data_IF_075406764754
#
_entry.id   IF_075406764754
#
_cell.length_a   1.000
_cell.length_b   1.000
_cell.length_c   1.000
_cell.angle_alpha   90.00
_cell.angle_beta   90.00
_cell.angle_gamma   90.00
#
_symmetry.space_group_name_H-M   'P 1'
#
loop_
_entity.id
_entity.type
_entity.pdbx_description
1 polymer ?
#
# COMPACT_ATOMS: atom_id res chain seq x y z
N UNK A 1 -6.85 -8.01 -10.92
CA UNK A 1 -5.94 -7.28 -10.19
C UNK A 1 -6.24 -7.00 -8.92
N UNK A 2 -5.86 -6.67 -7.50
CA UNK A 2 -5.72 -6.92 -6.60
C UNK A 2 -5.20 -5.66 -5.90
N UNK A 3 -6.18 -4.72 -5.24
CA UNK A 3 -5.81 -3.24 -4.80
C UNK A 3 -5.08 -3.28 -3.63
N UNK A 4 -4.57 -2.23 -3.05
CA UNK A 4 -4.51 -2.03 -1.50
C UNK A 4 -5.26 -1.31 -0.52
N UNK A 5 -4.71 -1.33 0.56
CA UNK A 5 -5.79 -0.70 1.65
C UNK A 5 -6.28 0.26 0.93
N UNK A 6 -8.09 0.19 0.95
CA UNK A 6 -8.86 1.64 0.67
C UNK A 6 -9.05 1.81 -0.99
N UNK A 7 -8.16 1.05 -2.00
CA UNK A 7 -7.88 1.00 -3.04
C UNK A 7 -9.41 0.15 -3.92
N UNK A 8 -10.77 -0.59 -3.37
CA UNK A 8 -11.56 -0.80 -4.05
C UNK A 8 -13.04 -0.07 -3.01
N UNK A 9 -14.10 -0.31 -3.54
CA UNK A 9 -15.60 -0.13 -2.80
C UNK A 9 -15.29 -1.02 -1.92
N UNK A 10 -15.78 -0.59 -0.61
CA UNK A 10 -16.70 -1.30 0.61
C UNK A 10 -18.50 -0.95 0.84
N UNK A 11 -19.21 -2.17 0.26
CA UNK A 11 -20.37 -2.46 0.54
C UNK A 11 -20.50 -3.37 1.55
N UNK A 12 -21.76 -2.57 2.46
CA UNK A 12 -22.27 -3.33 3.75
C UNK A 12 -23.49 -3.80 3.72
N UNK A 13 -24.33 -4.34 4.53
CA UNK A 13 -25.21 -4.82 5.16
C UNK A 13 -25.27 -4.35 6.74
N UNK A 14 -26.59 -4.08 6.82
CA UNK A 14 -26.62 -3.56 8.29
C UNK A 14 -28.57 -4.52 8.55
N UNK A 15 -28.32 -5.17 9.61
CA UNK A 15 -30.04 -5.99 9.82
C UNK A 15 -29.57 -5.93 11.53
N UNK A 16 -30.17 -5.10 12.25
CA UNK A 16 -30.58 -5.24 13.84
C UNK A 16 -29.07 -4.73 14.12
N UNK A 17 -28.09 -4.04 13.24
CA UNK A 17 -26.76 -3.77 14.20
C UNK A 17 -27.07 -2.86 14.90
N UNK A 18 -25.72 -3.20 16.12
CA UNK A 18 -25.76 -1.91 17.43
C UNK A 18 -24.59 -1.24 16.75
N UNK A 19 -24.96 0.04 16.72
CA UNK A 19 -24.11 1.18 16.30
C UNK A 19 -24.31 2.49 17.41
N UNK A 20 -23.38 2.25 18.51
CA UNK A 20 -24.09 3.47 19.72
C UNK A 20 -23.45 4.86 18.80
N UNK A 21 -22.06 5.00 18.72
CA UNK A 21 -21.95 6.43 17.65
C UNK A 21 -22.98 6.69 16.63
N UNK A 22 -23.34 5.97 15.73
CA UNK A 22 -24.97 6.10 14.99
C UNK A 22 -26.03 6.64 15.62
N UNK A 23 -26.41 5.55 16.47
CA UNK A 23 -27.97 5.77 17.07
C UNK A 23 -27.66 4.87 18.20
N UNK A 24 -28.83 5.58 19.55
CA UNK A 24 -28.94 4.48 20.71
C UNK A 24 -30.56 3.33 20.26
N UNK A 25 -30.70 3.60 19.17
CA UNK A 25 -31.31 1.91 18.59
C UNK A 25 -30.88 1.00 17.99
N UNK A 26 -30.67 -0.38 17.35
CA UNK A 26 -30.38 -0.88 16.36
C UNK A 26 -30.90 -0.29 14.94
N UNK A 27 -29.78 -0.42 14.46
CA UNK A 27 -30.08 0.08 12.71
C UNK A 27 -30.16 -1.00 11.79
N UNK A 28 -31.03 -0.90 11.18
CA UNK A 28 -31.39 -1.73 10.01
C UNK A 28 -31.31 -0.70 8.52
N UNK A 29 -30.67 -1.61 7.58
CA UNK A 29 -30.68 -0.78 5.92
C UNK A 29 -31.40 -1.94 5.30
N UNK A 30 -32.35 -0.99 4.57
CA UNK A 30 -32.95 -2.24 3.58
C UNK A 30 -32.67 -2.73 2.47
N UNK A 31 -31.26 -1.81 1.96
CA UNK A 31 -30.56 -2.14 1.01
C UNK A 31 -28.91 -2.02 1.35
N UNK A 32 -27.98 -2.65 0.65
CA UNK A 32 -26.63 -3.04 1.05
C UNK A 32 -26.13 -1.42 0.30
N UNK A 33 -25.37 -1.01 0.75
CA UNK A 33 -25.10 0.45 1.03
C UNK A 33 -23.01 0.69 0.61
N UNK A 34 -23.04 1.65 -0.13
CA UNK A 34 -20.99 1.85 -0.44
C UNK A 34 -20.81 2.51 0.98
N UNK A 35 -20.14 1.72 2.23
CA UNK A 35 -19.74 2.60 3.00
C UNK A 35 -17.96 3.14 2.86
N UNK A 36 -17.65 2.74 1.43
CA UNK A 36 -16.40 3.10 1.17
C UNK A 36 -16.09 2.81 -0.40
N UNK A 37 -15.53 4.05 -1.04
CA UNK A 37 -15.49 5.50 -0.85
C UNK A 37 -16.95 6.01 -0.63
N UNK A 38 -17.19 6.31 0.43
CA UNK A 38 -18.40 7.48 0.42
C UNK A 38 -18.23 8.81 1.24
N UNK A 39 -17.71 9.97 0.15
CA UNK A 39 -17.55 11.16 0.51
C UNK A 39 -18.85 11.76 1.95
N UNK A 40 -19.73 11.39 1.52
CA UNK A 40 -21.18 11.83 2.35
C UNK A 40 -20.95 11.60 3.66
N UNK A 41 -20.76 9.89 3.95
CA UNK A 41 -20.11 9.61 5.50
C UNK A 41 -18.64 10.22 6.06
N UNK A 42 -17.81 10.68 5.66
CA UNK A 42 -16.84 11.04 5.76
C UNK A 42 -16.22 12.66 6.15
N UNK A 43 -17.56 13.52 5.32
CA UNK A 43 -17.46 14.66 5.52
C UNK A 43 -18.37 15.05 7.05
N UNK A 44 -17.71 16.30 7.49
CA UNK A 44 -18.70 16.81 8.17
C UNK A 44 -19.79 16.96 8.81
N UNK A 45 -20.68 16.71 9.81
CA UNK A 45 -20.49 17.10 11.39
C UNK A 45 -19.75 15.59 11.83
N UNK A 46 -19.17 16.16 12.91
CA UNK A 46 -18.42 15.06 13.62
C UNK A 46 -18.89 14.01 13.95
N UNK A 47 -20.27 13.40 14.55
CA UNK A 47 -21.30 12.86 13.82
C UNK A 47 -21.26 11.98 13.11
N UNK A 48 -21.22 12.22 12.11
CA UNK A 48 -21.59 11.11 10.77
C UNK A 48 -20.10 10.89 10.67
N UNK A 49 -18.73 11.31 11.15
CA UNK A 49 -17.50 10.65 10.92
C UNK A 49 -17.47 9.62 12.02
N UNK A 50 -18.26 10.07 13.05
CA UNK A 50 -18.25 8.88 14.49
C UNK A 50 -18.76 7.63 14.24
N UNK A 51 -20.36 8.38 12.77
CA UNK A 51 -20.89 6.88 12.61
C UNK A 51 -20.53 5.65 11.79
N UNK A 52 -19.55 6.58 10.49
CA UNK A 52 -18.55 5.96 10.10
C UNK A 52 -17.82 5.20 10.08
N UNK A 53 -17.00 5.55 11.43
CA UNK A 53 -16.15 5.13 12.61
C UNK A 53 -16.50 3.99 12.79
N UNK A 54 -17.67 4.10 13.61
CA UNK A 54 -18.34 2.68 14.23
C UNK A 54 -18.93 1.88 13.40
N UNK A 55 -19.09 1.95 12.20
CA UNK A 55 -19.44 0.88 11.23
C UNK A 55 -18.39 0.07 10.63
N UNK A 56 -17.57 1.42 10.30
CA UNK A 56 -15.66 0.48 10.07
C UNK A 56 -14.82 -0.22 10.64
N UNK A 57 -15.41 0.17 11.97
CA UNK A 57 -14.08 -0.63 13.17
C UNK A 57 -14.99 -1.95 13.55
N UNK A 58 -13.89 -3.17 13.35
CA UNK A 58 -14.45 -3.96 13.22
C UNK A 58 -13.89 -4.36 15.15
N UNK A 59 -14.38 -5.85 15.74
CA UNK A 59 -14.62 -5.75 17.14
C UNK A 59 -13.07 -7.19 16.48
N UNK A 60 -12.22 -6.70 17.93
CA UNK A 60 -10.93 -7.81 17.71
C UNK A 60 -11.42 -8.32 19.42
N UNK A 61 -10.93 -9.52 19.05
CA UNK A 61 -10.70 -10.31 21.15
C UNK A 61 -9.70 -9.45 21.50
N UNK A 62 -9.39 -9.86 23.12
CA UNK A 62 -8.57 -9.53 23.77
C UNK A 62 -6.87 -9.42 23.15
N UNK A 63 -6.67 -10.06 22.33
CA UNK A 63 -5.48 -10.60 21.80
C UNK A 63 -5.36 -10.03 20.83
N UNK A 64 -6.27 -9.68 19.33
CA UNK A 64 -6.33 -9.61 18.03
C UNK A 64 -6.03 -10.70 17.05
N UNK A 65 -6.51 -11.60 18.09
CA UNK A 65 -6.37 -12.98 17.15
C UNK A 65 -7.47 -12.86 15.92
N UNK A 66 -8.61 -12.49 16.41
CA UNK A 66 -9.64 -12.79 15.13
C UNK A 66 -10.18 -11.26 15.06
N UNK A 67 -10.54 -10.95 14.30
CA UNK A 67 -11.49 -9.62 13.94
C UNK A 67 -12.48 -9.97 12.87
N UNK A 68 -13.80 -9.88 13.69
CA UNK A 68 -15.17 -9.72 13.11
C UNK A 68 -15.73 -8.43 12.97
N UNK A 69 -16.92 -8.74 11.41
CA UNK A 69 -17.71 -7.35 12.02
C UNK A 69 -18.71 -7.05 13.26
N UNK A 70 -19.04 -5.37 13.53
CA UNK A 70 -20.18 -5.40 14.52
C UNK A 70 -20.93 -6.35 14.48
N UNK A 71 -21.96 -6.75 15.88
CA UNK A 71 -23.21 -7.63 15.49
C UNK A 71 -24.06 -7.03 14.66
N UNK A 72 -24.50 -7.79 13.55
CA UNK A 72 -25.25 -7.15 12.95
C UNK A 72 -25.61 -6.37 11.10
N UNK A 73 -23.58 -6.39 11.61
CA UNK A 73 -23.02 -5.61 10.18
C UNK A 73 -22.42 -7.39 9.62
N UNK A 74 -22.22 -7.13 8.40
CA UNK A 74 -21.81 -7.95 7.59
C UNK A 74 -20.74 -7.42 6.20
N UNK A 75 -19.55 -7.78 6.56
CA UNK A 75 -18.28 -7.69 5.50
C UNK A 75 -17.88 -8.90 5.37
N UNK A 76 -17.61 -9.24 4.02
CA UNK A 76 -17.40 -10.50 3.68
C UNK A 76 -15.97 -10.23 2.83
N UNK A 77 -15.01 -11.13 2.93
CA UNK A 77 -13.72 -11.16 1.75
C UNK A 77 -13.42 -12.45 2.08
N UNK A 78 -14.45 -13.08 0.62
CA UNK A 78 -14.45 -14.78 0.12
C UNK A 78 -13.50 -15.06 -0.62
N UNK A 79 -12.42 -15.72 -0.30
CA UNK A 79 -11.20 -16.11 -1.27
C UNK A 79 -11.70 -17.68 -2.20
N UNK A 80 -12.89 -18.18 -1.23
CA UNK A 80 -13.96 -19.08 -2.33
C UNK A 80 -14.18 -18.38 -3.65
N UNK A 81 -15.06 -17.25 -3.40
CA UNK A 81 -15.25 -16.44 -4.64
C UNK A 81 -13.70 -15.99 -5.79
N UNK A 82 -13.29 -15.31 -4.81
CA UNK A 82 -11.78 -15.20 -5.77
C UNK A 82 -10.92 -16.16 -6.37
N UNK A 83 -11.27 -17.37 -5.95
CA UNK A 83 -10.68 -18.74 -6.56
C UNK A 83 -11.65 -19.03 -7.54
N UNK A 84 -12.66 -18.73 -7.34
CA UNK A 84 -14.35 -18.97 -8.45
C UNK A 84 -14.13 -18.05 -9.62
N UNK A 85 -13.80 -16.94 -9.15
CA UNK A 85 -13.53 -15.65 -10.60
C UNK A 85 -12.24 -15.89 -11.33
N UNK A 86 -11.28 -16.40 -10.43
CA UNK A 86 -10.09 -16.85 -11.56
C UNK A 86 -10.22 -17.83 -12.63
N UNK A 87 -10.82 -18.86 -12.00
CA UNK A 87 -11.28 -20.27 -12.54
C UNK A 87 -11.94 -19.81 -13.77
N UNK A 88 -13.06 -19.37 -13.49
CA UNK A 88 -14.22 -18.92 -14.34
C UNK A 88 -13.55 -18.17 -15.69
N UNK A 89 -12.96 -16.84 -15.31
CA UNK A 89 -11.71 -15.82 -16.09
C UNK A 89 -11.15 -17.14 -17.13
N UNK A 90 -10.22 -17.59 -16.69
CA UNK A 90 -9.48 -18.51 -17.41
C UNK A 90 -9.99 -19.36 -18.48
N UNK A 91 -11.03 -20.03 -17.91
CA UNK A 91 -11.37 -20.73 -18.68
C UNK A 91 -12.01 -20.01 -19.70
N UNK A 92 -13.08 -19.22 -19.49
CA UNK A 92 -13.50 -17.82 -20.79
C UNK A 92 -12.80 -17.19 -21.43
N UNK A 93 -10.92 -17.41 -21.31
CA UNK A 93 -10.38 -17.05 -22.35
C UNK A 93 -9.45 -18.12 -22.47
N UNK A 94 -10.37 -19.86 -22.88
CA UNK A 94 -9.88 -20.65 -23.45
C UNK A 94 -8.55 -21.30 -22.91
N UNK A 95 -8.57 -21.23 -21.41
CA UNK A 95 -7.25 -21.96 -20.58
C UNK A 95 -6.21 -20.99 -20.74
N UNK A 96 -6.10 -19.98 -20.98
CA UNK A 96 -5.19 -18.92 -21.15
C UNK A 96 -4.71 -18.02 -19.49
N UNK A 97 -3.69 -18.97 -18.96
CA UNK A 97 -3.33 -18.14 -17.61
C UNK A 97 -3.73 -17.29 -17.06
N UNK A 98 -3.93 -16.77 -15.49
CA UNK A 98 -4.46 -15.41 -15.09
C UNK A 98 -3.01 -14.71 -14.90
N UNK A 99 -2.50 -13.38 -15.43
CA UNK A 99 -1.89 -12.51 -15.16
C UNK A 99 -2.00 -11.23 -14.33
N UNK A 100 -1.77 -11.74 -12.92
CA UNK A 100 -2.10 -11.42 -11.89
C UNK A 100 -1.23 -10.07 -11.04
N UNK A 101 -2.01 -8.43 -11.52
CA UNK A 101 -1.58 -7.59 -10.44
C UNK A 101 -2.04 -7.57 -9.16
N UNK A 102 -1.19 -6.85 -8.25
CA UNK A 102 -1.64 -6.67 -7.14
C UNK A 102 -0.87 -5.28 -6.69
N UNK A 103 -1.67 -4.63 -5.74
CA UNK A 103 -0.98 -3.42 -5.34
C UNK A 103 -0.90 -3.32 -3.94
N UNK A 104 0.06 -2.99 -2.82
CA UNK A 104 0.17 -2.54 -1.69
C UNK A 104 0.14 -3.80 -0.46
N UNK A 105 -1.12 -3.48 0.25
CA UNK A 105 -1.37 -5.10 1.19
C UNK A 105 -2.24 -5.40 0.47
N UNK A 106 -2.62 -5.45 -1.09
CA UNK A 106 -3.03 -6.22 -2.00
C UNK A 106 -1.91 -7.70 -2.02
N UNK A 107 -1.17 -7.26 -2.35
CA UNK A 107 0.78 -8.10 -2.34
C UNK A 107 0.55 -9.06 -0.97
N UNK A 108 0.30 -8.76 0.21
CA UNK A 108 -0.08 -9.86 1.71
C UNK A 108 -0.99 -10.46 1.08
N UNK A 109 -2.09 -9.85 1.09
CA UNK A 109 -3.13 -10.56 0.99
C UNK A 109 -3.04 -11.80 -0.17
N UNK A 110 -3.36 -11.22 -1.29
CA UNK A 110 -2.48 -12.71 -2.47
C UNK A 110 -1.41 -13.78 -2.01
N UNK A 111 -0.44 -13.38 -1.45
CA UNK A 111 0.44 -14.18 -0.96
C UNK A 111 -0.23 -15.19 -0.27
N UNK A 112 -1.30 -14.58 0.65
CA UNK A 112 -1.48 -15.61 1.83
C UNK A 112 -2.66 -16.44 0.91
N UNK A 113 -3.30 -16.02 0.24
CA UNK A 113 -4.23 -16.93 -0.88
C UNK A 113 -3.27 -17.68 -1.61
N UNK A 114 -2.43 -17.86 -2.26
CA UNK A 114 -1.07 -18.14 -2.65
C UNK A 114 -0.57 -19.61 -2.10
N UNK A 115 -0.49 -19.29 -0.89
CA UNK A 115 0.26 -19.68 0.22
C UNK A 115 -0.30 -20.92 1.01
N UNK A 116 -1.69 -20.38 1.39
CA UNK A 116 -2.55 -21.30 2.62
C UNK A 116 -4.10 -21.33 1.72
N UNK A 117 -4.69 -21.34 0.98
CA UNK A 117 -5.71 -21.33 0.17
C UNK A 117 -5.60 -22.23 -0.91
N UNK A 118 -4.84 -22.12 -1.85
CA UNK A 118 -4.50 -22.82 -2.85
C UNK A 118 -3.21 -23.68 -2.79
N UNK A 119 -3.57 -24.92 -3.55
CA UNK A 119 -2.21 -25.60 -4.00
C UNK A 119 -1.43 -25.53 -5.12
N UNK A 120 -0.55 -26.10 -5.39
CA UNK A 120 0.51 -26.09 -6.16
C UNK A 120 -0.15 -26.34 -7.85
N UNK A 121 -0.57 -27.53 -7.78
CA UNK A 121 -1.26 -27.90 -9.07
C UNK A 121 -2.74 -27.18 -9.66
N UNK A 122 -3.13 -26.59 -8.68
CA UNK A 122 -4.13 -25.04 -9.21
C UNK A 122 -3.38 -24.18 -9.68
N UNK A 123 -2.21 -23.57 -8.97
CA UNK A 123 -1.91 -22.37 -8.68
C UNK A 123 -0.74 -22.32 -10.66
N UNK A 124 -0.21 -23.92 -10.74
CA UNK A 124 0.48 -24.19 -12.41
C UNK A 124 -0.65 -24.35 -13.25
N UNK A 125 -1.82 -24.20 -12.81
CA UNK A 125 -3.22 -25.12 -13.86
C UNK A 125 -3.61 -23.03 -14.55
N UNK A 126 -3.83 -22.36 -13.02
CA UNK A 126 -4.40 -20.95 -13.26
C UNK A 126 -3.59 -19.45 -13.42
N UNK A 127 -2.21 -19.72 -13.14
CA UNK A 127 -1.61 -18.73 -12.86
C UNK A 127 -0.36 -18.53 -13.65
N UNK A 128 -0.27 -17.41 -14.21
CA UNK A 128 1.08 -17.23 -15.35
C UNK A 128 1.81 -16.37 -14.85
N UNK A 129 1.60 -15.34 -14.13
CA UNK A 129 2.64 -14.28 -13.56
C UNK A 129 1.88 -13.49 -12.32
N UNK A 130 2.82 -13.41 -11.36
CA UNK A 130 2.58 -12.57 -10.31
C UNK A 130 3.20 -11.18 -10.36
N UNK A 131 2.06 -10.31 -10.49
CA UNK A 131 3.53 -9.09 -10.67
C UNK A 131 2.77 -7.86 -9.28
N UNK A 132 3.68 -7.93 -8.86
CA UNK A 132 3.51 -6.93 -7.04
C UNK A 132 4.14 -5.34 -7.85
N UNK A 133 3.24 -4.41 -7.20
CA UNK A 133 3.17 -3.04 -7.53
C UNK A 133 3.35 -2.67 -5.72
N UNK A 134 4.51 -1.49 -5.54
CA UNK A 134 5.13 -1.42 -4.39
C UNK A 134 4.57 -2.37 -3.33
N UNK A 135 5.24 -3.21 -2.93
CA UNK A 135 4.61 -4.70 -2.30
C UNK A 135 5.04 -3.99 -0.63
N UNK A 136 4.19 -4.32 0.36
CA UNK A 136 4.63 -3.94 1.53
C UNK A 136 4.57 -5.65 2.24
N UNK A 137 5.89 -5.91 1.38
CA UNK A 137 6.41 -7.17 1.82
C UNK A 137 7.33 -7.13 2.97
N UNK A 138 7.60 -5.59 3.13
CA UNK A 138 8.65 -5.62 4.56
C UNK A 138 7.77 -5.23 5.89
N UNK A 139 6.35 -5.04 5.40
CA UNK A 139 5.71 -3.72 6.36
C UNK A 139 6.08 -2.30 6.14
N UNK A 140 5.73 -1.40 6.80
CA UNK A 140 5.67 0.41 6.75
C UNK A 140 5.86 0.78 7.80
N UNK A 141 6.43 1.57 7.77
CA UNK A 141 7.04 2.81 8.77
C UNK A 141 5.25 3.34 9.28
N UNK A 142 5.10 3.63 8.46
CA UNK A 142 3.53 4.22 8.10
C UNK A 142 2.58 3.47 9.05
N UNK A 143 2.45 2.40 9.01
CA UNK A 143 1.74 1.71 10.45
C UNK A 143 1.74 2.06 11.74
N UNK A 144 3.66 2.54 11.84
CA UNK A 144 3.63 2.66 13.46
C UNK A 144 3.06 3.82 13.86
N UNK A 145 3.28 5.18 12.87
CA UNK A 145 2.65 6.22 13.04
C UNK A 145 1.10 6.19 13.17
N UNK A 146 0.40 5.36 11.82
CA UNK A 146 -0.70 4.93 12.47
C UNK A 146 -1.87 4.97 13.34
N UNK A 147 -0.93 4.07 14.29
CA UNK A 147 -1.28 3.51 15.47
C UNK A 147 -0.78 4.58 16.82
N UNK A 148 0.05 5.32 16.44
CA UNK A 148 1.02 5.92 17.44
C UNK A 148 -0.45 7.33 17.76
N UNK A 149 0.20 7.62 16.45
CA UNK A 149 -0.29 9.41 16.77
C UNK A 149 -1.37 9.91 15.24
N UNK A 150 -1.82 8.61 14.52
CA UNK A 150 -3.04 8.67 13.29
C UNK A 150 -2.14 9.43 12.56
N UNK A 151 -2.74 9.46 11.16
CA UNK A 151 -2.11 9.78 9.99
C UNK A 151 -3.32 10.59 9.34
N UNK A 152 -2.61 12.18 8.94
CA UNK A 152 -3.00 13.32 8.35
C UNK A 152 -2.29 14.39 7.57
N UNK A 153 -0.89 13.78 7.10
CA UNK A 153 0.04 14.04 6.71
C UNK A 153 -0.36 14.62 5.48
N UNK A 154 -0.11 15.47 4.60
CA UNK A 154 -0.57 15.94 3.23
C UNK A 154 0.41 15.50 2.41
N UNK A 155 1.87 14.74 2.91
CA UNK A 155 2.97 14.21 2.02
C UNK A 155 2.51 12.74 1.80
N UNK A 156 1.53 12.39 2.17
CA UNK A 156 2.00 10.74 2.43
C UNK A 156 0.53 10.07 1.65
N UNK A 157 0.50 10.31 0.31
CA UNK A 157 0.24 9.81 -0.43
C UNK A 157 -1.27 10.28 -1.36
N UNK A 158 -1.43 10.39 -2.56
CA UNK A 158 -1.75 11.67 -3.17
C UNK A 158 -3.49 10.76 -3.54
N UNK A 159 -4.16 9.56 -2.92
CA UNK A 159 -5.13 9.03 -2.97
C UNK A 159 -6.26 9.97 -1.55
N UNK A 160 -5.34 10.17 -0.71
CA UNK A 160 -5.65 10.88 0.53
C UNK A 160 -6.20 12.06 0.34
N UNK A 161 -5.54 13.06 -0.37
CA UNK A 161 -5.92 14.19 -0.44
C UNK A 161 -7.21 14.67 -1.77
N UNK A 162 -7.16 13.46 -2.63
CA UNK A 162 -8.06 13.98 -4.20
C UNK A 162 -9.20 13.11 -3.04
N UNK A 163 -10.05 12.52 -1.84
CA UNK A 163 -10.84 12.21 -1.03
C UNK A 163 -11.24 13.05 0.01
N UNK A 164 -10.48 14.42 0.06
CA UNK A 164 -11.12 15.59 1.08
C UNK A 164 -10.82 14.32 2.57
N UNK A 165 -9.97 13.33 2.64
CA UNK A 165 -10.31 12.67 3.80
C UNK A 165 -9.11 13.65 4.65
N UNK A 166 -8.28 14.29 4.54
CA UNK A 166 -8.13 15.45 5.62
C UNK A 166 -8.96 16.33 6.14
N UNK A 167 -10.86 16.30 6.17
CA UNK A 167 -11.62 16.34 6.64
C UNK A 167 -11.82 15.51 8.20
N UNK A 168 -11.42 14.17 8.13
CA UNK A 168 -11.70 13.30 9.23
C UNK A 168 -10.54 13.89 10.42
N UNK A 169 -10.92 13.87 11.52
CA UNK A 169 -10.02 14.20 12.64
C UNK A 169 -8.97 13.06 13.06
N UNK A 170 -8.19 13.72 13.56
CA UNK A 170 -6.48 12.65 13.92
C UNK A 170 -7.26 11.44 14.41
N UNK A 171 -7.70 11.79 15.46
CA UNK A 171 -8.26 10.96 16.44
C UNK A 171 -8.99 10.19 16.05
N UNK A 172 -10.19 10.81 15.65
CA UNK A 172 -10.75 9.25 14.85
C UNK A 172 -10.07 8.41 13.85
N UNK A 173 -8.93 9.12 13.12
CA UNK A 173 -8.69 7.95 11.49
C UNK A 173 -7.42 6.98 12.89
N UNK A 174 -6.72 7.62 13.80
CA UNK A 174 -5.99 6.83 14.86
C UNK A 174 -6.96 5.77 15.40
N UNK A 175 -7.59 6.04 16.17
CA UNK A 175 -8.52 4.90 16.29
C UNK A 175 -9.31 4.36 15.79
N UNK A 176 -9.58 4.02 14.24
CA UNK A 176 -9.82 3.49 13.37
C UNK A 176 -8.36 2.68 12.95
N UNK A 177 -7.63 3.12 12.99
CA UNK A 177 -6.06 2.55 12.11
C UNK A 177 -5.92 1.68 13.52
N UNK A 178 -6.44 1.49 14.91
CA UNK A 178 -5.98 0.76 16.29
C UNK A 178 -7.03 -0.53 16.11
N UNK A 179 -8.54 -0.01 15.47
CA UNK A 179 -8.85 -1.49 15.35
C UNK A 179 -8.81 -2.33 14.34
N UNK A 180 -7.90 -1.87 12.80
CA UNK A 180 -7.98 -2.41 12.02
C UNK A 180 -6.80 -3.21 11.92
N UNK A 181 -6.94 -4.84 12.22
CA UNK A 181 -5.96 -5.97 11.88
C UNK A 181 -5.04 -5.89 10.50
N UNK A 182 -5.51 -5.45 9.55
CA UNK A 182 -4.35 -4.71 8.14
C UNK A 182 -3.28 -4.07 8.48
N UNK A 183 -4.21 -2.93 9.43
CA UNK A 183 -2.48 -2.03 10.22
C UNK A 183 -1.52 -2.60 10.48
N UNK A 184 -1.91 -3.51 11.37
CA UNK A 184 -1.05 -4.52 12.12
C UNK A 184 -0.40 -5.16 11.04
N UNK A 185 -0.71 -6.36 10.38
CA UNK A 185 -0.20 -6.73 9.47
C UNK A 185 0.75 -6.00 8.74
N UNK A 186 1.18 -4.73 8.42
CA UNK A 186 1.76 -3.83 8.20
C UNK A 186 2.89 -3.43 8.59
N UNK A 187 2.97 -3.97 10.17
CA UNK A 187 3.71 -3.50 11.24
C UNK A 187 5.58 -4.19 10.13
N UNK A 188 6.52 -3.36 10.71
CA UNK A 188 7.49 -3.72 9.81
C UNK A 188 8.21 -4.93 10.54
N UNK A 189 9.06 -6.13 9.87
CA UNK A 189 9.05 -6.93 10.25
C UNK A 189 10.77 -6.99 10.91
N UNK A 190 11.17 -6.78 12.14
CA UNK A 190 12.54 -6.77 12.56
C UNK A 190 13.09 -8.07 12.70
N UNK A 191 12.73 -8.94 12.73
CA UNK A 191 12.88 -10.11 12.47
C UNK A 191 14.05 -10.97 12.01
N UNK A 192 13.75 -10.22 10.24
CA UNK A 192 14.34 -10.56 9.50
C UNK A 192 15.92 -9.67 9.69
N UNK A 193 16.87 -10.48 10.59
CA UNK A 193 18.21 -10.76 10.56
C UNK A 193 18.55 -11.43 9.32
N UNK A 194 18.91 -10.76 8.20
CA UNK A 194 19.57 -11.30 6.77
C UNK A 194 18.95 -11.59 5.64
N UNK A 195 17.71 -11.25 5.27
CA UNK A 195 16.76 -11.31 3.93
C UNK A 195 16.04 -9.97 3.53
N UNK A 196 16.18 -9.09 3.90
CA UNK A 196 16.15 -7.71 3.40
C UNK A 196 17.31 -6.92 2.96
N UNK A 197 18.21 -7.28 2.13
CA UNK A 197 18.98 -6.93 1.34
C UNK A 197 17.94 -6.09 0.45
N UNK A 198 17.36 -4.98 -0.31
CA UNK A 198 18.11 -4.41 -1.66
C UNK A 198 19.99 -4.72 -1.31
N UNK A 199 20.17 -4.70 -2.06
CA UNK A 199 21.72 -4.17 -2.06
C UNK A 199 21.83 -3.32 -1.55
N UNK A 200 21.93 -2.48 -0.45
CA UNK A 200 22.73 -1.24 -0.06
C UNK A 200 23.58 -1.50 0.77
N UNK A 201 24.67 -1.94 -0.48
CA UNK A 201 26.02 -1.62 -0.53
C UNK A 201 26.12 -0.13 -0.57
N UNK A 202 26.71 0.86 -0.05
CA UNK A 202 27.22 2.00 -0.56
C UNK A 202 28.01 1.67 -1.30
N UNK A 203 27.53 1.84 -2.96
CA UNK A 203 28.30 2.13 -4.62
C UNK A 203 29.24 3.56 -4.17
N UNK A 204 30.09 3.56 -2.63
CA UNK A 204 31.31 4.16 -3.33
C UNK A 204 31.91 3.51 -4.66
N UNK A 205 32.02 4.85 -5.65
CA UNK A 205 33.19 4.55 -6.78
C UNK A 205 33.41 3.62 -7.77
N UNK A 206 32.92 4.05 -8.94
CA UNK A 206 33.25 2.66 -9.51
C UNK A 206 32.75 3.39 -11.57
N UNK A 207 33.09 4.05 -11.94
CA UNK A 207 32.78 4.57 -13.35
C UNK A 207 32.34 3.58 -14.56
N UNK A 208 32.59 4.35 -15.60
CA UNK A 208 31.32 3.99 -16.83
C UNK A 208 31.73 2.84 -17.37
N UNK A 209 31.27 1.44 -16.66
CA UNK A 209 31.57 0.25 -17.85
C UNK A 209 30.88 -1.07 -16.94
N UNK A 210 30.17 -1.70 -17.33
CA UNK A 210 29.63 -3.26 -17.11
C UNK A 210 28.65 -3.25 -16.11
N UNK A 211 27.44 -4.03 -16.67
CA UNK A 211 26.80 -5.33 -15.95
C UNK A 211 25.87 -5.20 -15.25
N UNK A 212 24.28 -5.07 -15.13
CA UNK A 212 23.56 -5.30 -13.92
C UNK A 212 23.53 -7.01 -13.68
N UNK A 213 23.69 -6.96 -11.82
CA UNK A 213 23.67 -8.42 -11.21
C UNK A 213 22.25 -8.97 -11.21
N UNK A 214 22.14 -10.22 -11.90
CA UNK A 214 21.26 -11.03 -11.75
C UNK A 214 21.93 -11.56 -10.70
N UNK A 215 20.43 -11.36 -9.49
CA UNK A 215 20.99 -12.32 -8.18
C UNK A 215 20.06 -13.88 -8.42
N UNK A 216 20.67 -14.52 -8.59
CA UNK A 216 20.16 -16.15 -8.61
C UNK A 216 19.77 -16.33 -7.37
N UNK A 217 18.12 -16.90 -7.34
CA UNK A 217 17.91 -17.49 -5.80
C UNK A 217 17.75 -19.26 -6.08
N UNK A 218 17.89 -19.81 -4.85
CA UNK A 218 18.19 -21.00 -5.04
C UNK A 218 17.26 -22.21 -5.44
N UNK A 219 16.48 -22.06 -5.96
CA UNK A 219 15.40 -22.96 -6.69
C UNK A 219 15.05 -22.30 -8.12
N UNK A 220 16.00 -22.59 -8.59
CA UNK A 220 15.68 -22.79 -10.25
C UNK A 220 14.58 -21.69 -11.01
N UNK A 221 14.15 -20.65 -10.42
CA UNK A 221 13.19 -19.39 -10.99
C UNK A 221 14.00 -17.86 -10.49
N UNK A 222 14.09 -17.31 -11.80
CA UNK A 222 14.44 -15.92 -11.73
C UNK A 222 13.42 -14.87 -11.28
N UNK A 223 13.81 -14.53 -10.32
CA UNK A 223 12.86 -13.77 -9.56
C UNK A 223 13.11 -11.89 -10.47
N UNK A 224 12.47 -11.61 -11.31
CA UNK A 224 12.69 -10.37 -11.90
C UNK A 224 12.59 -9.13 -11.09
N UNK A 225 13.39 -8.27 -11.26
CA UNK A 225 13.40 -6.70 -10.31
C UNK A 225 13.09 -6.05 -10.97
N UNK A 226 12.38 -4.80 -11.49
CA UNK A 226 12.50 -3.87 -12.36
C UNK A 226 12.20 -2.75 -11.56
N UNK A 227 13.33 -1.43 -11.52
CA UNK A 227 12.90 -0.34 -11.43
C UNK A 227 12.08 0.78 -12.06
N UNK A 228 10.63 1.26 -11.38
CA UNK A 228 9.79 1.76 -12.54
C UNK A 228 10.38 3.04 -13.38
N UNK A 229 11.49 3.42 -13.35
CA UNK A 229 12.23 4.37 -14.15
C UNK A 229 13.18 3.88 -15.30
N UNK A 230 13.54 1.94 -15.63
CA UNK A 230 13.81 1.40 -15.94
C UNK A 230 12.68 0.70 -17.16
N UNK A 231 11.40 1.20 -17.81
CA UNK A 231 10.41 0.56 -18.23
C UNK A 231 11.20 0.87 -19.98
N UNK A 232 11.44 -0.47 -20.44
CA UNK A 232 12.37 -0.31 -21.69
C UNK A 232 12.14 0.18 -22.80
N UNK A 233 12.92 1.34 -23.75
CA UNK A 233 12.92 1.38 -25.14
C UNK A 233 12.07 0.73 -25.48
N UNK A 234 11.45 1.21 -26.70
CA UNK A 234 10.44 0.29 -27.55
C UNK A 234 11.23 -0.88 -28.56
N UNK A 235 11.30 -1.96 -28.09
CA UNK A 235 12.05 -3.10 -29.13
C UNK A 235 12.42 -2.44 -30.41
N UNK A 236 13.22 -2.14 -30.98
CA UNK A 236 13.49 -2.83 -32.57
C UNK A 236 13.17 -4.23 -32.80
N UNK A 237 11.91 -3.80 -33.94
CA UNK A 237 11.37 -5.65 -34.41
C UNK A 237 12.66 -5.87 -35.28
N UNK A 238 12.86 -7.37 -35.09
CA UNK A 238 13.83 -7.60 -36.15
C UNK A 238 12.71 -8.14 -36.90
N UNK A 239 12.99 -8.04 -37.91
CA UNK A 239 12.02 -8.60 -39.68
C UNK A 239 12.01 -10.09 -39.58
N UNK A 240 10.45 -10.18 -39.52
CA UNK A 240 10.08 -11.45 -39.91
C UNK A 240 9.22 -11.56 -41.06
N UNK A 241 9.62 -12.07 -42.59
CA UNK A 241 9.09 -11.73 -43.61
C UNK A 241 7.83 -12.60 -43.40
N UNK A 242 6.64 -11.81 -43.50
CA UNK A 242 5.42 -12.48 -43.94
C UNK A 242 4.95 -12.36 -45.29
N UNK A 243 4.82 -13.09 -46.13
CA UNK A 243 3.94 -12.88 -47.71
C UNK A 243 2.91 -11.92 -48.14
N UNK A 244 3.21 -10.80 -48.88
CA UNK A 244 1.76 -9.70 -48.87
C UNK A 244 1.03 -10.63 -49.50
N UNK A 245 -0.33 -10.69 -49.42
CA UNK A 245 -1.34 -10.87 -50.10
C UNK A 245 -2.24 -9.53 -50.36
N UNK A 246 -1.95 -8.88 -51.46
CA UNK A 246 -2.55 -7.48 -51.49
C UNK A 246 -4.20 -7.17 -51.60
N UNK A 247 -4.76 -6.43 -50.46
CA UNK A 247 -5.57 -5.68 -50.63
C UNK A 247 -5.89 -4.89 -49.80
N UNK A 248 -5.85 -3.38 -50.40
CA UNK A 248 -6.93 -2.39 -50.11
C UNK A 248 -6.36 -1.52 -49.60
N UNK A 249 -5.98 -0.25 -50.27
CA UNK A 249 -5.74 1.59 -50.46
C UNK A 249 -6.54 1.94 -48.93
N UNK A 250 -7.27 1.38 -48.00
CA UNK A 250 -8.09 2.19 -47.81
C UNK A 250 -8.02 2.14 -45.89
N UNK A 251 -7.20 1.35 -45.98
CA UNK A 251 -7.05 0.77 -43.87
C UNK A 251 -5.43 1.60 -43.60
N UNK A 252 -4.60 1.90 -44.79
CA UNK A 252 -3.63 2.54 -44.57
C UNK A 252 -3.37 4.41 -43.79
N UNK A 253 -4.67 5.12 -44.34
CA UNK A 253 -4.95 6.01 -43.54
C UNK A 253 -5.32 6.32 -42.16
N UNK A 254 -6.51 5.26 -42.01
CA UNK A 254 -6.85 5.24 -40.92
C UNK A 254 -5.85 4.59 -39.63
N UNK A 255 -5.15 3.63 -40.25
CA UNK A 255 -3.65 3.28 -38.81
C UNK A 255 -2.77 4.28 -39.11
N UNK A 256 -2.62 4.99 -40.08
CA UNK A 256 -1.68 5.99 -39.50
C UNK A 256 -2.44 7.35 -39.07
N UNK A 257 -3.62 7.59 -39.03
CA UNK A 257 -4.35 8.84 -38.20
C UNK A 257 -4.65 7.83 -36.69
N UNK A 258 -4.61 6.43 -36.29
CA UNK A 258 -4.92 6.09 -34.99
C UNK A 258 -3.54 6.18 -34.45
N UNK A 259 -2.20 5.87 -35.54
CA UNK A 259 -0.87 5.87 -34.87
C UNK A 259 -0.77 6.81 -34.25
N UNK A 260 -1.23 8.14 -34.40
CA UNK A 260 -0.45 9.96 -34.87
C UNK A 260 -1.59 10.43 -33.49
N UNK A 261 -2.65 9.55 -33.54
CA UNK A 261 -3.43 10.54 -32.48
C UNK A 261 -2.98 9.40 -31.23
N UNK A 262 -2.27 8.02 -31.04
CA UNK A 262 -2.18 7.26 -30.14
C UNK A 262 -0.42 8.43 -29.38
N UNK A 263 0.35 8.56 -30.64
CA UNK A 263 1.44 9.50 -30.26
C UNK A 263 1.55 11.01 -29.54
N UNK A 264 -0.25 11.05 -30.13
CA UNK A 264 -0.14 12.52 -29.42
C UNK A 264 -1.09 12.15 -28.17
N UNK A 265 -1.25 11.40 -27.49
CA UNK A 265 -1.99 10.31 -26.62
C UNK A 265 -0.95 10.44 -25.59
N UNK A 266 0.23 10.14 -25.99
CA UNK A 266 1.03 9.19 -25.35
C UNK A 266 2.03 10.24 -24.77
N UNK A 267 2.17 11.35 -25.98
CA UNK A 267 3.09 12.70 -25.77
C UNK A 267 2.30 14.09 -24.61
N UNK A 268 0.85 13.32 -24.95
CA UNK A 268 0.52 14.31 -23.75
C UNK A 268 0.34 14.04 -22.25
N UNK A 269 -0.05 12.38 -21.60
CA UNK A 269 0.36 11.90 -20.96
C UNK A 269 1.84 11.93 -20.15
N UNK A 270 3.09 12.33 -21.07
CA UNK A 270 4.28 12.16 -20.24
C UNK A 270 4.32 13.58 -20.04
N UNK A 271 3.94 14.62 -21.32
CA UNK A 271 3.75 16.22 -20.46
C UNK A 271 3.20 15.97 -19.36
N UNK A 272 2.17 15.40 -19.52
CA UNK A 272 1.07 15.50 -18.01
C UNK A 272 1.48 15.01 -16.69
N UNK A 273 2.34 13.88 -17.01
CA UNK A 273 3.30 13.02 -16.04
C UNK A 273 4.57 13.93 -15.33
N UNK A 274 5.06 14.44 -16.36
CA UNK A 274 6.79 15.55 -16.10
C UNK A 274 6.49 16.30 -15.55
N UNK A 275 5.34 17.48 -15.71
CA UNK A 275 4.22 18.32 -15.19
C UNK A 275 4.02 18.12 -13.28
N UNK A 276 3.20 16.92 -12.87
CA UNK A 276 3.23 16.25 -11.70
C UNK A 276 4.39 16.24 -11.31
N UNK A 277 5.11 15.68 -12.08
CA UNK A 277 6.49 14.79 -11.08
C UNK A 277 7.23 16.54 -10.71
N UNK A 278 7.51 17.57 -11.32
CA UNK A 278 7.95 18.58 -11.51
C UNK A 278 7.24 19.38 -9.84
N UNK A 279 5.85 19.30 -10.30
CA UNK A 279 5.32 20.05 -9.44
C UNK A 279 5.20 18.95 -7.58
N UNK A 280 5.28 17.85 -7.55
CA UNK A 280 5.56 17.21 -6.78
C UNK A 280 7.22 17.21 -5.99
N UNK A 281 8.19 17.47 -6.80
CA UNK A 281 9.48 17.67 -6.16
C UNK A 281 9.65 18.96 -5.76
N UNK A 282 8.75 20.16 -6.46
CA UNK A 282 8.92 21.21 -5.80
C UNK A 282 8.10 21.22 -4.21
N UNK A 283 7.70 20.59 -3.99
CA UNK A 283 6.04 20.42 -3.02
C UNK A 283 7.09 20.01 -1.95
N UNK A 284 8.30 18.94 -2.13
CA UNK A 284 8.83 17.89 -1.26
C UNK A 284 9.73 19.08 -0.52
N UNK A 285 11.10 19.42 -1.63
CA UNK A 285 11.59 20.80 -0.95
C UNK A 285 10.86 21.33 -0.42
N UNK A 286 9.78 22.06 -0.68
CA UNK A 286 9.47 23.46 0.27
C UNK A 286 9.13 22.60 1.74
N UNK A 287 9.04 21.47 2.18
CA UNK A 287 8.39 20.66 3.20
C UNK A 287 9.95 19.80 3.56
N UNK A 288 10.96 19.42 3.46
CA UNK A 288 11.93 19.46 3.72
C UNK A 288 12.79 20.87 4.43
N UNK A 289 12.53 21.89 3.43
CA UNK A 289 13.06 23.39 4.33
C UNK A 289 12.30 23.67 4.93
N UNK A 290 11.18 23.77 5.39
CA UNK A 290 10.39 23.70 6.17
C UNK A 290 10.46 22.75 7.82
N UNK A 291 10.90 21.78 7.29
CA UNK A 291 11.06 20.64 8.06
C UNK A 291 12.37 21.00 9.23
N UNK A 292 13.11 21.05 7.95
CA UNK A 292 15.06 22.27 8.74
C UNK A 292 15.04 23.24 8.96
N UNK A 293 13.89 24.31 8.83
CA UNK A 293 13.33 25.22 9.66
C UNK A 293 13.36 24.92 11.20
N UNK A 294 12.29 23.97 11.08
CA UNK A 294 11.66 23.43 12.02
C UNK A 294 12.66 22.86 13.42
N UNK A 295 13.50 22.24 12.55
CA UNK A 295 14.63 21.46 13.54
C UNK A 295 15.78 22.57 14.20
N UNK A 296 15.95 23.54 13.23
CA UNK A 296 17.07 24.83 13.95
C UNK A 296 15.93 25.22 14.99
N UNK A 297 14.57 26.03 14.61
CA UNK A 297 14.12 26.24 15.47
C UNK A 297 14.04 25.25 17.08
N UNK A 298 13.88 24.14 16.73
CA UNK A 298 13.63 22.79 18.15
C UNK A 298 15.36 23.05 18.61
N UNK A 299 16.24 22.72 17.79
CA UNK A 299 17.34 23.06 18.08
C UNK A 299 17.97 24.37 19.53
N UNK A 300 17.46 25.38 18.83
CA UNK A 300 17.50 26.62 19.08
C UNK A 300 16.52 26.30 20.72
N UNK A 301 15.86 25.57 20.61
CA UNK A 301 14.49 26.00 21.79
C UNK A 301 15.56 24.90 22.76
N UNK A 302 16.23 24.14 22.42
CA UNK A 302 16.83 22.40 23.55
C UNK A 302 18.18 23.69 24.05
N UNK A 303 18.85 24.78 22.89
CA UNK A 303 20.21 24.69 23.88
C UNK A 303 19.60 26.00 24.27
N UNK A 304 18.49 26.49 24.41
CA UNK A 304 17.97 27.92 24.82
C UNK A 304 17.68 27.21 26.49
N UNK A 305 16.71 26.09 26.44
CA UNK A 305 16.24 25.18 27.37
C UNK A 305 17.12 24.99 28.87
N UNK A 306 18.33 24.81 28.67
CA UNK A 306 19.54 24.26 29.11
C UNK A 306 19.65 22.82 29.40
N UNK A 307 20.08 22.36 29.94
CA UNK A 307 20.70 20.31 30.53
C UNK A 307 19.27 19.39 30.15
N UNK A 308 18.53 20.48 30.54
CA UNK A 308 16.94 19.63 31.11
C UNK A 308 16.28 18.76 30.11
N UNK A 309 16.37 18.77 28.76
CA UNK A 309 15.80 18.22 27.89
C UNK A 309 16.25 16.54 27.84
N UNK A 310 15.76 15.80 28.10
CA UNK A 310 15.96 14.43 27.61
C UNK A 310 15.64 13.35 26.52
N UNK A 311 16.20 13.76 25.58
CA UNK A 311 16.02 12.82 24.32
C UNK A 311 15.91 11.80 24.45
N UNK A 312 14.60 11.11 23.95
CA UNK A 312 14.25 9.67 24.30
C UNK A 312 14.25 8.63 22.61
N UNK A 313 15.04 7.97 22.50
CA UNK A 313 15.05 7.25 20.84
C UNK A 313 14.56 6.10 21.39
N UNK A 314 13.30 5.61 20.15
CA UNK A 314 12.81 4.98 20.06
C UNK A 314 12.98 3.95 18.59
N UNK A 315 14.11 3.01 17.97
CA UNK A 315 13.87 2.14 17.27
C UNK A 315 12.64 1.14 16.78
N UNK A 316 13.35 0.65 15.23
CA UNK A 316 11.83 -0.37 14.87
C UNK A 316 11.92 -1.32 16.15
N UNK A 317 12.78 -1.69 16.74
CA UNK A 317 12.95 -2.76 17.98
C UNK A 317 12.38 -2.73 19.06
N UNK A 318 12.01 -1.23 19.42
CA UNK A 318 11.55 -0.79 20.79
C UNK A 318 10.70 -0.19 20.88
N UNK A 319 10.10 0.41 19.84
CA UNK A 319 8.49 1.60 19.63
C UNK A 319 7.51 0.72 20.13
N UNK A 320 7.70 -0.71 20.45
CA UNK A 320 6.12 -0.84 20.95
C UNK A 320 5.66 -0.91 22.54
N UNK A 321 6.99 -0.12 22.76
CA UNK A 321 7.14 0.35 24.58
C UNK A 321 6.11 1.41 25.05
N UNK A 322 5.64 1.85 23.30
CA UNK A 322 5.00 3.38 23.24
C UNK A 322 3.63 2.85 23.84
N UNK A 323 3.13 1.84 22.83
CA UNK A 323 2.38 1.26 23.13
C UNK A 323 1.39 0.87 24.40
N UNK A 324 -0.29 1.45 24.58
CA UNK A 324 -0.82 0.82 25.88
C UNK A 324 -0.38 -1.09 25.72
N UNK A 325 -0.73 -1.26 26.73
CA UNK A 325 -0.89 -3.05 26.33
C UNK A 325 -1.55 -3.84 26.19
N UNK A 326 -2.90 -3.41 25.94
CA UNK A 326 -3.74 -3.86 24.84
C UNK A 326 -2.86 -4.19 23.28
N UNK A 327 -2.48 -2.98 22.67
CA UNK A 327 -2.37 -2.35 21.39
C UNK A 327 -0.76 -3.11 21.20
N UNK A 328 0.08 -3.47 22.57
CA UNK A 328 0.91 -4.29 22.36
C UNK A 328 0.87 -5.79 22.14
N UNK A 329 0.31 -6.16 22.99
CA UNK A 329 -0.21 -7.57 22.50
C UNK A 329 -0.96 -7.63 20.92
N UNK A 330 -1.61 -6.81 20.50
CA UNK A 330 -1.99 -6.98 18.81
C UNK A 330 -0.95 -6.71 18.01
N UNK A 331 0.00 -5.74 18.18
CA UNK A 331 0.85 -6.05 17.33
C UNK A 331 2.33 -7.02 17.39
N UNK A 332 2.51 -8.03 18.80
CA UNK A 332 2.80 -8.93 18.60
C UNK A 332 1.87 -10.28 17.89
N UNK A 333 0.92 -10.15 18.19
CA UNK A 333 -0.36 -11.38 17.54
C UNK A 333 -0.01 -10.58 16.24
N UNK A 334 0.18 -9.97 15.75
CA UNK A 334 0.13 -9.51 14.57
C UNK A 334 1.56 -10.29 13.84
N UNK A 335 2.77 -9.73 14.36
CA UNK A 335 3.73 -10.01 14.17
C UNK A 335 4.38 -11.84 14.12
N UNK A 336 3.38 -12.37 15.17
CA UNK A 336 3.43 -13.73 15.03
C UNK A 336 2.54 -14.72 13.52
N UNK A 337 1.35 -14.05 13.30
CA UNK A 337 1.15 -14.35 12.40
C UNK A 337 1.37 -14.01 10.82
N UNK A 338 1.92 -13.21 10.80
CA UNK A 338 2.48 -12.90 9.74
C UNK A 338 4.20 -13.30 9.11
N UNK A 339 4.33 -14.35 10.14
CA UNK A 339 5.95 -14.74 9.93
C UNK A 339 5.69 -16.01 8.96
N UNK A 340 6.19 -16.29 7.71
CA UNK A 340 6.08 -17.13 6.99
C UNK A 340 4.84 -16.54 5.88
N UNK A 341 4.05 -16.03 5.90
CA UNK A 341 2.95 -15.47 4.96
C UNK A 341 3.39 -14.44 3.84
N UNK A 342 4.94 -14.35 3.70
CA UNK A 342 5.72 -13.98 2.50
C UNK A 342 6.46 -14.98 2.07
N UNK A 343 6.02 -16.27 2.03
CA UNK A 343 7.34 -17.62 1.44
C UNK A 343 6.95 -16.93 -0.17
N UNK A 344 8.01 -17.37 -0.40
CA UNK A 344 7.52 -17.59 -2.29
C UNK A 344 6.71 -18.52 -2.47
N UNK A 345 5.34 -18.35 -3.29
CA UNK A 345 4.24 -18.48 -3.73
C UNK A 345 4.51 -19.33 -4.52
N UNK A 346 5.33 -19.58 -4.93
CA UNK A 346 5.85 -21.04 -6.22
C UNK A 346 5.00 -20.52 -7.58
N UNK A 347 4.74 -19.27 -8.03
CA UNK A 347 4.53 -19.02 -9.03
C UNK A 347 5.64 -17.66 -9.87
N UNK A 348 5.62 -17.52 -10.83
CA UNK A 348 6.34 -16.30 -11.65
C UNK A 348 6.19 -15.17 -10.87
N UNK A 349 7.21 -14.54 -10.26
CA UNK A 349 6.88 -13.22 -9.74
C UNK A 349 7.50 -12.14 -10.30
N UNK A 350 7.20 -11.14 -10.55
CA UNK A 350 7.84 -9.96 -11.01
C UNK A 350 7.87 -8.53 -9.71
N UNK A 351 8.28 -7.66 -9.46
CA UNK A 351 8.56 -6.70 -8.68
C UNK A 351 8.90 -5.20 -9.39
N UNK A 352 7.79 -4.38 -8.89
CA UNK A 352 8.07 -3.19 -9.47
C UNK A 352 8.16 -2.20 -8.03
N UNK A 353 8.71 -1.11 -7.90
CA UNK A 353 8.81 -0.26 -6.59
C UNK A 353 9.61 0.56 -7.48
N UNK A 354 9.15 2.13 -6.32
CA UNK A 354 9.91 3.24 -6.75
C UNK A 354 10.90 3.49 -5.80
N UNK A 355 12.00 4.04 -6.19
CA UNK A 355 13.67 4.65 -5.14
C UNK A 355 13.33 5.87 -5.41
N UNK A 356 12.91 6.18 -4.07
CA UNK A 356 14.14 7.67 -3.92
C UNK A 356 15.35 8.01 -4.77
N UNK A 357 15.60 9.03 -5.41
CA UNK A 357 15.81 9.84 -5.89
C UNK A 357 17.27 10.15 -5.08
N UNK A 358 17.27 10.03 -4.01
CA UNK A 358 18.30 10.02 -2.67
C UNK A 358 17.98 9.48 -1.82
N UNK A 359 18.77 8.26 -0.96
CA UNK A 359 18.54 7.35 0.05
C UNK A 359 18.15 8.32 1.19
N UNK A 360 16.83 8.13 1.45
CA UNK A 360 16.05 8.25 2.40
C UNK A 360 15.73 7.51 3.66
N UNK A 361 16.98 7.10 4.14
CA UNK A 361 16.50 6.09 5.16
C UNK A 361 15.91 6.73 6.84
N UNK A 362 16.46 7.83 6.88
CA UNK A 362 16.12 8.44 7.83
C UNK A 362 14.73 9.38 8.35
N UNK A 363 13.52 8.12 8.01
CA UNK A 363 11.91 8.94 8.70
C UNK A 363 12.11 8.07 9.93
N UNK A 364 12.48 9.94 10.87
CA UNK A 364 12.06 10.02 11.84
C UNK A 364 10.93 10.58 12.52
N UNK A 365 10.36 10.32 13.43
CA UNK A 365 9.11 10.94 13.96
C UNK A 365 9.72 11.60 15.40
N UNK A 366 10.20 13.19 15.12
CA UNK A 366 10.44 13.82 16.44
C UNK A 366 9.03 14.41 17.02
N UNK A 367 8.73 13.76 18.36
CA UNK A 367 7.39 14.89 19.42
C UNK A 367 8.21 15.59 20.08
N UNK A 368 7.34 16.42 20.06
CA UNK A 368 7.68 18.00 21.77
C UNK A 368 6.96 17.40 22.96
N UNK A 369 7.31 16.34 23.34
CA UNK A 369 6.89 15.92 24.22
C UNK A 369 5.95 14.65 24.61
N UNK A 370 5.44 14.12 25.79
CA UNK A 370 5.16 12.72 26.04
C UNK A 370 3.65 12.49 25.26
N UNK A 371 3.46 13.68 24.66
CA UNK A 371 1.77 13.31 24.01
C UNK A 371 1.96 12.86 22.94
N UNK A 372 2.01 11.58 22.39
CA UNK A 372 1.77 11.32 21.25
C UNK A 372 0.56 11.75 20.19
N UNK A 373 0.00 12.17 20.47
CA UNK A 373 -1.56 12.10 20.10
C UNK A 373 -1.50 13.83 19.21
N UNK A 374 -0.01 14.24 19.11
CA UNK A 374 0.18 15.81 18.68
C UNK A 374 0.97 14.79 17.28
N UNK A 375 1.06 15.66 16.46
CA UNK A 375 1.57 15.54 15.34
C UNK A 375 3.21 15.82 15.42
N UNK A 376 4.24 14.77 14.99
CA UNK A 376 5.54 14.95 14.99
C UNK A 376 5.56 16.21 14.58
N UNK A 377 6.74 16.61 14.88
CA UNK A 377 7.81 17.93 14.27
C UNK A 377 8.16 17.05 12.75
N UNK A 378 8.19 17.71 11.24
CA UNK A 378 8.28 17.14 10.13
C UNK A 378 9.84 16.91 10.06
#
# INVERSE_FOLDING_TARGET
MLPGIAGSGLMISAKNASLPLCSSSPVSFPVPFRLWASLSLVRPPRSHQLCWMDIMQPVADEKGEVYTSKEGLNVDMDFTRLKSEIETRVEAMGGAKADVLVHSLGSVVFNYFLNKVVDQPWKDKYINSYTLVAPATGGSFKAIKAILTGYNDPVDLTFWTLLDISLIPVDILRDLSRSLGSIYALLPDIDKKGSFSPAFSPFVDGGPNGKDPTTTAAHGRNLELRRLSEAAAPAEGGEQTVMEFAQSDRNKEAEAMLSKTQQEREKLVQETTNAQVEQRTLQVHRYAAEAQERMEAMDRLVTEAGEDVQEIIYTLGNWTTLLPPELRVRAETARKHMQGILKDPGVPTRCIWSVFGFPSTDVGYIYAGTDLSRKPIP
#
